data_IF_280378209828
#
_entry.id   IF_280378209828
#
_cell.length_a   1.000
_cell.length_b   1.000
_cell.length_c   1.000
_cell.angle_alpha   90.00
_cell.angle_beta   90.00
_cell.angle_gamma   90.00
#
_symmetry.space_group_name_H-M   'P 1'
#
loop_
_entity.id
_entity.type
_entity.pdbx_description
1 polymer ?
#
# COMPACT_ATOMS: atom_id res chain seq x y z
N UNK A 1 0.03 20.27 -14.63
CA UNK A 1 0.57 19.62 -13.46
C UNK A 1 0.70 18.63 -13.16
N UNK A 2 -0.62 17.93 -12.70
CA UNK A 2 -0.67 16.53 -11.74
C UNK A 2 -0.20 15.70 -12.68
N UNK A 3 -0.21 15.37 -14.05
CA UNK A 3 0.71 13.96 -14.94
C UNK A 3 2.40 14.21 -14.80
N UNK A 4 2.65 15.42 -15.10
CA UNK A 4 4.31 15.89 -15.20
C UNK A 4 4.65 15.58 -13.90
N UNK A 5 3.77 16.59 -12.80
CA UNK A 5 4.05 15.98 -11.44
C UNK A 5 4.08 15.14 -10.84
N UNK A 6 3.02 14.18 -11.45
CA UNK A 6 2.98 12.57 -11.16
C UNK A 6 4.32 11.83 -11.79
N UNK A 7 4.82 12.11 -13.11
CA UNK A 7 6.52 11.26 -13.45
C UNK A 7 7.56 12.06 -12.88
N UNK A 8 7.35 13.43 -13.09
CA UNK A 8 8.56 14.18 -12.44
C UNK A 8 8.34 14.11 -11.00
N UNK A 9 7.53 14.34 -10.03
CA UNK A 9 7.15 14.42 -8.62
C UNK A 9 7.42 12.60 -8.49
N UNK A 10 7.47 11.72 -8.91
CA UNK A 10 7.66 10.45 -8.83
C UNK A 10 9.49 10.58 -9.09
N UNK A 11 10.14 11.07 -10.02
CA UNK A 11 11.18 10.87 -10.76
C UNK A 11 11.78 11.95 -9.36
N UNK A 12 11.28 13.06 -8.60
CA UNK A 12 11.60 14.02 -7.55
C UNK A 12 11.68 12.96 -6.21
N UNK A 13 10.96 12.42 -6.15
CA UNK A 13 10.58 11.50 -4.68
C UNK A 13 11.80 10.42 -4.91
N UNK A 14 11.98 9.85 -6.44
CA UNK A 14 12.64 8.89 -6.80
C UNK A 14 14.30 9.30 -6.67
N UNK A 15 14.85 10.18 -6.84
CA UNK A 15 15.59 10.90 -6.53
C UNK A 15 15.99 11.81 -5.73
N UNK A 16 14.84 11.84 -4.41
CA UNK A 16 15.01 12.18 -3.00
C UNK A 16 14.50 11.33 -1.87
N UNK A 17 13.84 10.22 -2.15
CA UNK A 17 14.20 8.99 -1.66
C UNK A 17 14.60 8.05 -1.58
N UNK A 18 15.11 8.40 -2.47
CA UNK A 18 16.21 6.92 -2.96
C UNK A 18 17.38 7.25 -3.36
N UNK A 19 18.03 8.63 -3.78
CA UNK A 19 19.62 9.36 -4.19
C UNK A 19 20.00 9.94 -3.22
N UNK A 20 19.50 10.01 -1.95
CA UNK A 20 19.58 10.35 -0.38
C UNK A 20 19.59 9.31 0.16
N UNK A 21 20.27 8.92 1.57
CA UNK A 21 20.30 7.93 2.49
C UNK A 21 19.52 6.85 2.84
N UNK A 22 18.35 7.60 3.12
CA UNK A 22 17.30 6.79 4.00
C UNK A 22 16.86 5.36 3.63
N UNK A 23 16.85 4.88 2.42
CA UNK A 23 16.70 3.66 1.61
C UNK A 23 18.15 2.36 2.20
N UNK A 24 19.22 3.12 1.76
CA UNK A 24 20.27 2.54 2.31
C UNK A 24 20.56 2.24 3.69
N UNK A 25 20.17 3.46 4.27
CA UNK A 25 20.28 3.64 6.07
C UNK A 25 19.46 2.60 6.65
N UNK A 26 17.89 1.95 5.85
CA UNK A 26 16.81 1.13 6.23
C UNK A 26 17.35 -0.16 6.13
N UNK A 27 18.15 -0.49 4.65
CA UNK A 27 18.43 -2.12 4.19
C UNK A 27 19.88 -2.52 4.84
N UNK A 28 20.93 -1.22 5.25
CA UNK A 28 22.34 -1.42 5.37
C UNK A 28 22.22 -1.74 7.36
N UNK A 29 21.56 -1.55 7.68
CA UNK A 29 21.74 -2.00 9.08
C UNK A 29 21.08 -3.58 9.79
N UNK A 30 22.18 -3.41 10.66
CA UNK A 30 22.09 -4.66 10.89
C UNK A 30 21.16 -4.53 12.21
N UNK A 31 19.88 -5.09 12.09
CA UNK A 31 18.81 -5.30 12.80
C UNK A 31 19.16 -6.23 13.57
N UNK A 32 19.01 -5.65 15.21
CA UNK A 32 18.95 -6.80 16.28
C UNK A 32 17.14 -7.31 15.82
N UNK A 33 17.06 -8.20 15.34
CA UNK A 33 15.75 -8.76 14.74
C UNK A 33 14.86 -9.30 15.90
N UNK A 34 15.79 -9.77 16.86
CA UNK A 34 15.41 -10.68 17.70
C UNK A 34 14.44 -9.86 19.00
N UNK A 35 14.88 -8.48 18.75
CA UNK A 35 14.22 -7.17 19.32
C UNK A 35 13.17 -6.21 18.48
N UNK A 36 13.12 -6.43 17.06
CA UNK A 36 12.09 -5.43 16.63
C UNK A 36 10.57 -6.12 16.90
N UNK A 37 10.86 -7.58 16.57
CA UNK A 37 8.75 -8.15 16.82
C UNK A 37 8.81 -7.99 17.94
N UNK A 38 9.61 -7.59 19.11
CA UNK A 38 8.68 -7.88 20.77
C UNK A 38 8.02 -6.58 21.33
N UNK A 39 7.72 -5.93 20.64
CA UNK A 39 6.76 -4.52 21.17
C UNK A 39 7.81 -3.87 21.58
N UNK A 40 9.13 -3.95 20.51
CA UNK A 40 10.55 -3.13 20.68
C UNK A 40 11.30 -2.46 19.65
N UNK A 41 9.77 -1.74 18.95
CA UNK A 41 10.31 -0.34 18.70
C UNK A 41 10.70 0.51 19.99
N UNK A 42 10.83 0.07 20.91
CA UNK A 42 11.13 0.46 22.23
C UNK A 42 12.26 0.76 22.95
N UNK A 43 13.18 0.37 22.24
CA UNK A 43 14.72 0.06 23.02
C UNK A 43 16.18 0.02 21.97
N UNK A 44 15.73 -0.17 20.42
CA UNK A 44 17.21 0.10 19.80
C UNK A 44 17.10 0.81 19.01
N UNK A 45 16.05 2.30 18.83
CA UNK A 45 16.29 3.58 18.04
C UNK A 45 15.61 4.60 18.05
N UNK A 46 14.42 4.67 19.02
CA UNK A 46 13.82 6.03 19.45
C UNK A 46 14.17 5.95 20.91
N UNK A 47 14.96 7.51 21.10
CA UNK A 47 15.51 7.83 22.22
C UNK A 47 14.09 8.21 22.80
N UNK A 48 13.63 7.72 24.11
CA UNK A 48 12.93 7.71 24.97
C UNK A 48 11.43 6.85 24.16
N UNK A 49 10.89 6.16 25.90
CA UNK A 49 9.66 5.48 25.24
C UNK A 49 8.24 5.94 24.98
N UNK A 50 8.16 7.68 24.66
CA UNK A 50 7.44 8.30 24.22
C UNK A 50 6.93 7.94 22.28
N UNK A 51 8.19 8.02 22.11
CA UNK A 51 8.57 7.96 20.33
C UNK A 51 8.20 6.56 19.77
N UNK A 52 8.78 5.48 20.61
CA UNK A 52 8.63 4.23 20.35
C UNK A 52 7.11 4.15 20.03
N UNK A 53 6.28 4.33 21.65
CA UNK A 53 4.68 4.43 21.11
C UNK A 53 4.33 5.04 19.97
N UNK A 54 4.18 6.14 19.99
CA UNK A 54 3.87 7.19 18.33
C UNK A 54 4.43 6.15 17.64
N UNK A 55 5.69 5.89 17.22
CA UNK A 55 6.07 4.79 16.14
C UNK A 55 5.14 3.85 15.75
N UNK A 56 4.98 3.16 16.29
CA UNK A 56 4.04 1.70 17.09
C UNK A 56 2.62 1.81 16.54
N UNK A 57 1.84 2.87 16.92
CA UNK A 57 0.75 3.22 16.26
C UNK A 57 0.94 4.30 15.47
N UNK A 58 1.85 4.94 14.82
CA UNK A 58 1.36 5.40 13.59
C UNK A 58 1.53 3.66 12.27
N UNK A 59 2.64 2.70 12.67
CA UNK A 59 2.82 1.98 11.66
C UNK A 59 1.50 1.23 12.06
N UNK A 60 1.28 0.89 12.49
CA UNK A 60 0.20 0.03 13.14
C UNK A 60 -1.55 0.84 12.31
N UNK A 61 -1.57 1.62 12.79
CA UNK A 61 -2.48 2.91 11.32
C UNK A 61 -2.05 2.84 10.40
N UNK A 62 -0.92 2.50 9.55
CA UNK A 62 -0.40 2.31 8.43
C UNK A 62 -1.02 0.98 7.92
N UNK A 63 -0.88 0.08 8.80
CA UNK A 63 -1.12 -1.73 8.17
C UNK A 63 -2.67 -1.66 8.07
N UNK A 64 -3.48 -1.12 8.89
CA UNK A 64 -4.64 -1.23 8.80
C UNK A 64 -5.07 -0.09 7.66
N UNK A 65 -4.69 0.76 7.81
CA UNK A 65 -5.23 1.67 6.41
C UNK A 65 -5.13 1.13 5.21
N UNK A 66 -3.70 0.11 5.03
CA UNK A 66 -3.19 -0.33 3.96
C UNK A 66 -4.45 -1.29 3.62
N UNK A 67 -5.05 -2.43 4.35
CA UNK A 67 -6.11 -3.02 4.84
C UNK A 67 -7.09 -2.60 4.01
N UNK A 68 -7.51 -1.45 4.55
CA UNK A 68 -8.95 -0.55 4.07
C UNK A 68 -8.67 -0.17 2.29
N UNK A 69 -7.34 0.46 2.12
CA UNK A 69 -7.47 0.73 0.52
C UNK A 69 -7.68 -0.53 -0.37
N UNK A 70 -7.03 -1.69 -0.10
CA UNK A 70 -7.22 -2.97 -0.43
C UNK A 70 -8.54 -4.06 -0.68
N UNK A 71 -9.78 -3.33 0.18
CA UNK A 71 -10.91 -3.54 0.37
C UNK A 71 -11.62 -2.56 -0.81
N UNK A 72 -11.33 -1.70 -1.06
CA UNK A 72 -11.85 -0.67 -1.72
C UNK A 72 -11.33 -0.82 -3.09
N UNK A 73 -9.87 -1.13 -3.25
CA UNK A 73 -9.58 -1.57 -4.83
C UNK A 73 -9.64 -2.50 -5.30
N UNK A 74 -10.17 -3.76 -4.66
CA UNK A 74 -10.76 -5.15 -4.92
C UNK A 74 -12.33 -4.70 -5.41
N UNK A 75 -12.73 -3.79 -4.47
CA UNK A 75 -14.07 -3.89 -5.18
C UNK A 75 -14.24 -3.00 -6.86
N UNK A 76 -13.63 -2.11 -6.76
CA UNK A 76 -13.08 -1.52 -7.95
C UNK A 76 -12.91 -2.15 -8.96
N UNK A 77 -11.93 -3.27 -8.70
CA UNK A 77 -11.66 -4.02 -10.20
C UNK A 77 -12.73 -5.25 -10.28
N UNK A 78 -13.18 -5.75 -9.01
CA UNK A 78 -14.74 -6.66 -9.16
C UNK A 78 -15.52 -5.97 -10.58
N UNK A 79 -16.13 -4.40 -9.89
CA UNK A 79 -16.93 -3.73 -10.29
C UNK A 79 -15.92 -3.46 -12.03
N UNK A 80 -15.08 -3.56 -12.19
CA UNK A 80 -14.34 -3.46 -13.70
C UNK A 80 -14.73 -4.65 -14.94
N UNK A 81 -14.56 -5.40 -14.02
CA UNK A 81 -15.19 -7.04 -14.66
C UNK A 81 -16.46 -7.31 -15.13
N UNK A 82 -17.35 -6.16 -14.03
CA UNK A 82 -18.84 -6.64 -14.44
C UNK A 82 -19.07 -5.74 -15.17
N UNK A 83 -19.01 -4.53 -15.33
CA UNK A 83 -18.47 -3.39 -16.39
C UNK A 83 -18.93 -3.62 -17.92
N UNK A 84 -17.09 -4.47 -18.06
CA UNK A 84 -16.08 -4.89 -19.17
C UNK A 84 -17.80 -5.87 -20.24
N UNK A 85 -17.46 -6.44 -19.17
CA UNK A 85 -18.77 -8.33 -19.71
C UNK A 85 -20.05 -7.72 -20.13
N UNK A 86 -21.06 -6.62 -19.14
CA UNK A 86 -21.81 -5.51 -19.53
C UNK A 86 -21.93 -5.01 -21.10
N UNK A 87 -21.03 -3.67 -21.24
CA UNK A 87 -20.42 -3.77 -22.41
C UNK A 87 -20.37 -4.50 -23.16
N UNK A 88 -19.73 -5.25 -23.35
CA UNK A 88 -19.43 -6.55 -24.09
C UNK A 88 -20.77 -7.39 -24.62
N UNK A 89 -21.49 -7.84 -23.36
CA UNK A 89 -23.11 -8.17 -23.83
C UNK A 89 -24.13 -7.13 -24.40
N UNK A 90 -24.19 -5.92 -24.21
CA UNK A 90 -25.54 -5.27 -24.07
C UNK A 90 -25.19 -4.15 -25.23
N UNK A 91 -23.79 -4.10 -25.44
CA UNK A 91 -22.89 -2.88 -26.20
C UNK A 91 -22.84 -1.41 -25.67
N UNK A 92 -21.80 -0.81 -26.59
CA UNK A 92 -20.95 0.22 -25.40
C UNK A 92 -22.28 1.32 -24.99
N UNK A 93 -23.57 1.34 -25.54
CA UNK A 93 -24.25 2.27 -25.13
C UNK A 93 -25.25 2.00 -23.89
N UNK A 94 -25.03 1.27 -23.34
CA UNK A 94 -25.39 -0.14 -22.16
C UNK A 94 -25.28 0.78 -21.04
N UNK A 95 -26.43 1.31 -20.28
CA UNK A 95 -26.24 1.83 -18.90
C UNK A 95 -25.80 1.03 -17.89
N UNK A 96 -24.79 0.41 -17.99
CA UNK A 96 -24.05 -0.73 -16.75
C UNK A 96 -23.72 0.12 -15.66
N UNK A 97 -24.15 -0.06 -14.85
CA UNK A 97 -24.15 0.17 -13.15
C UNK A 97 -24.34 -0.68 -11.99
N UNK A 98 -22.81 -0.72 -11.50
CA UNK A 98 -23.26 -1.47 -10.49
C UNK A 98 -22.17 -1.14 -9.32
N UNK A 99 -22.96 -1.21 -7.92
CA UNK A 99 -22.10 -0.60 -6.87
C UNK A 99 -21.11 -1.79 -6.16
N UNK A 100 -20.83 -1.21 -5.50
CA UNK A 100 -19.10 -1.45 -4.59
C UNK A 100 -19.78 -2.10 -3.44
N UNK A 101 -20.50 -2.15 -2.73
CA UNK A 101 -20.55 -2.83 -1.34
C UNK A 101 -21.16 -4.22 -1.34
N UNK A 102 -21.48 -4.83 -2.12
CA UNK A 102 -21.41 -5.96 -2.20
C UNK A 102 -19.98 -6.70 -2.39
N UNK A 103 -19.14 -6.24 -3.34
CA UNK A 103 -18.05 -6.84 -3.76
C UNK A 103 -16.92 -6.70 -2.13
N UNK A 104 -17.28 -5.74 -1.24
CA UNK A 104 -16.59 -4.84 -0.64
C UNK A 104 -16.97 -6.00 0.61
N UNK A 105 -18.27 -6.69 1.02
CA UNK A 105 -18.47 -7.54 1.77
C UNK A 105 -17.88 -8.48 1.08
N UNK A 106 -17.97 -8.98 -0.14
CA UNK A 106 -17.47 -10.81 -0.60
C UNK A 106 -15.72 -10.64 -0.17
N UNK A 107 -15.24 -9.67 -0.43
CA UNK A 107 -14.01 -9.60 -0.42
C UNK A 107 -13.50 -9.44 1.11
N UNK A 108 -14.43 -8.91 2.19
CA UNK A 108 -14.33 -9.01 3.79
C UNK A 108 -14.62 -10.59 4.18
N UNK A 109 -16.01 -11.39 3.23
CA UNK A 109 -15.98 -12.38 3.52
C UNK A 109 -14.37 -13.60 3.25
N UNK A 110 -14.18 -13.51 2.36
CA UNK A 110 -13.00 -14.09 2.01
C UNK A 110 -11.93 -13.79 2.73
N UNK A 111 -11.56 -12.14 3.25
CA UNK A 111 -10.41 -12.50 4.11
C UNK A 111 -11.14 -12.81 5.83
N UNK A 112 -12.03 -13.05 5.84
CA UNK A 112 -12.42 -13.34 7.42
C UNK A 112 -12.02 -14.90 7.07
N UNK A 113 -11.93 -15.74 5.94
CA UNK A 113 -11.47 -16.97 6.14
C UNK A 113 -9.76 -17.14 5.65
N UNK A 114 -9.43 -16.02 5.01
CA UNK A 114 -7.55 -15.88 4.99
C UNK A 114 -7.18 -15.51 6.19
N UNK A 115 -8.12 -14.62 6.58
CA UNK A 115 -7.05 -14.05 8.03
C UNK A 115 -6.67 -14.98 9.16
N UNK A 116 -7.94 -16.37 9.19
CA UNK A 116 -7.32 -17.46 10.12
C UNK A 116 -5.90 -17.90 9.35
N UNK A 117 -5.09 -17.98 8.74
CA UNK A 117 -4.21 -18.23 8.53
C UNK A 117 -2.71 -18.12 9.54
N UNK A 118 -2.54 -18.64 10.64
CA UNK A 118 -1.68 -18.33 11.60
C UNK A 118 -0.65 -17.02 11.81
N UNK A 119 0.39 -17.67 10.72
CA UNK A 119 1.99 -16.21 10.13
C UNK A 119 2.00 -16.31 9.19
N UNK A 120 3.53 -15.92 8.74
CA UNK A 120 3.71 -15.24 7.87
C UNK A 120 4.48 -16.63 7.13
N UNK A 121 5.17 -17.55 7.77
CA UNK A 121 5.35 -18.39 7.02
C UNK A 121 4.22 -19.32 6.14
N UNK A 122 3.75 -19.17 6.94
CA UNK A 122 1.98 -20.38 6.84
C UNK A 122 1.35 -19.72 5.57
N UNK A 123 1.78 -18.37 5.03
CA UNK A 123 1.19 -17.67 3.87
C UNK A 123 2.26 -17.47 3.10
N UNK A 124 3.66 -18.56 2.97
CA UNK A 124 4.36 -18.17 1.96
C UNK A 124 3.41 -18.36 0.50
N UNK A 125 3.12 -19.51 0.31
CA UNK A 125 2.63 -19.90 -1.34
C UNK A 125 1.41 -18.53 -1.46
N UNK A 126 0.61 -17.91 -0.71
CA UNK A 126 -0.20 -17.00 -0.71
C UNK A 126 0.26 -15.66 -1.41
N UNK A 127 1.75 -15.31 -0.87
CA UNK A 127 2.50 -14.38 -1.12
C UNK A 127 3.08 -14.66 -2.44
N UNK A 128 3.44 -16.08 -2.76
CA UNK A 128 4.14 -15.94 -4.00
C UNK A 128 3.05 -15.86 -5.33
N UNK A 129 1.82 -16.47 -4.98
CA UNK A 129 0.46 -16.34 -5.79
C UNK A 129 0.55 -14.64 -6.03
N UNK A 130 0.64 -14.01 -4.89
CA UNK A 130 0.01 -12.81 -4.91
C UNK A 130 1.41 -11.97 -5.97
N UNK A 131 2.54 -12.30 -5.50
CA UNK A 131 3.39 -11.82 -6.47
C UNK A 131 3.32 -12.06 -8.12
N UNK A 132 3.21 -13.24 -8.25
CA UNK A 132 2.94 -13.71 -9.36
C UNK A 132 1.90 -12.53 -10.29
N UNK A 133 0.46 -12.90 -9.33
CA UNK A 133 -0.60 -12.06 -10.03
C UNK A 133 -0.39 -10.35 -10.26
N UNK A 134 0.45 -10.14 -9.44
CA UNK A 134 1.14 -8.43 -9.23
C UNK A 134 1.84 -8.14 -10.75
N UNK A 135 3.08 -9.07 -11.13
CA UNK A 135 3.29 -9.26 -12.56
C UNK A 135 2.43 -8.79 -13.33
N UNK A 136 2.00 -10.24 -13.26
CA UNK A 136 1.05 -10.24 -14.50
C UNK A 136 -0.06 -8.83 -14.86
N UNK A 137 -0.90 -8.33 -14.08
CA UNK A 137 -1.46 -7.33 -14.14
C UNK A 137 -0.71 -5.99 -14.29
N UNK A 138 0.50 -6.21 -13.85
CA UNK A 138 1.46 -4.72 -14.21
C UNK A 138 1.92 -4.86 -15.72
N UNK A 139 2.20 -6.14 -16.06
CA UNK A 139 2.06 -6.20 -17.69
C UNK A 139 1.69 -5.94 -18.56
N UNK A 140 0.04 -6.53 -18.49
CA UNK A 140 -0.76 -6.37 -19.05
C UNK A 140 -1.48 -4.17 -18.89
N UNK A 141 -0.88 -4.03 -17.79
CA UNK A 141 -1.41 -2.33 -17.57
C UNK A 141 -0.43 -1.83 -18.66
N UNK A 142 0.45 -1.98 -18.61
CA UNK A 142 1.59 -1.27 -19.35
C UNK A 142 0.96 -1.89 -20.76
N UNK A 143 0.99 -2.50 -21.54
CA UNK A 143 1.25 -3.33 -22.44
C UNK A 143 -0.33 -2.46 -23.03
N UNK A 144 -1.14 -2.61 -22.41
CA UNK A 144 -2.24 -1.98 -22.51
C UNK A 144 -1.87 -0.34 -22.69
N UNK A 145 -2.02 0.28 -22.11
CA UNK A 145 -1.54 1.56 -22.13
C UNK A 145 -0.54 2.22 -23.67
N UNK A 146 0.73 0.83 -23.49
CA UNK A 146 1.45 1.29 -24.99
C UNK A 146 0.28 1.38 -26.23
N UNK A 147 -0.02 0.26 -26.12
CA UNK A 147 -0.70 -0.02 -27.37
C UNK A 147 -2.20 0.81 -27.83
N UNK A 148 -2.67 1.76 -26.85
CA UNK A 148 -3.54 2.56 -26.56
C UNK A 148 -2.76 3.57 -27.11
N UNK A 149 -1.45 4.16 -26.77
CA UNK A 149 -0.71 5.36 -27.49
C UNK A 149 -0.61 5.01 -28.68
N UNK A 150 0.01 3.73 -29.20
CA UNK A 150 0.16 3.54 -30.82
C UNK A 150 -1.34 3.73 -31.14
N UNK A 151 -2.10 3.40 -31.01
CA UNK A 151 -3.62 3.58 -31.72
C UNK A 151 -4.27 4.81 -31.51
N UNK A 152 -4.13 5.59 -30.49
CA UNK A 152 -4.22 7.24 -30.63
C UNK A 152 -3.69 7.90 -31.72
N UNK A 153 -2.18 7.09 -32.21
CA UNK A 153 -1.53 8.04 -32.90
C UNK A 153 -1.04 9.09 -32.67
N UNK A 154 -1.07 9.75 -31.23
CA UNK A 154 -1.07 10.80 -30.23
C UNK A 154 -1.08 10.41 -29.00
N UNK A 155 -0.10 11.72 -28.33
CA UNK A 155 -0.40 11.81 -26.72
C UNK A 155 -1.40 12.48 -26.33
N UNK A 156 -2.21 11.61 -25.49
CA UNK A 156 -3.39 12.52 -24.99
C UNK A 156 -3.10 13.41 -23.95
N UNK A 157 -1.89 13.01 -23.40
CA UNK A 157 -1.93 13.65 -22.21
C UNK A 157 -0.91 15.47 -22.28
N UNK A 158 -1.70 16.24 -21.77
CA UNK A 158 -1.27 17.72 -21.23
C UNK A 158 -0.14 18.32 -19.91
N UNK A 159 0.61 19.14 -20.44
CA UNK A 159 1.56 20.05 -19.01
C UNK A 159 0.46 20.87 -18.16
N UNK A 160 -0.14 21.20 -18.71
CA UNK A 160 -1.65 22.08 -18.09
C UNK A 160 -2.16 21.00 -17.05
N UNK A 161 -2.50 19.52 -17.05
CA UNK A 161 -3.34 18.96 -16.16
C UNK A 161 -4.39 18.80 -16.57
N UNK A 162 -5.21 17.99 -15.13
CA UNK A 162 -6.90 17.59 -15.45
C UNK A 162 -7.11 19.66 -15.46
N UNK A 163 -8.33 20.00 -16.43
CA UNK A 163 -8.82 21.40 -15.90
C UNK A 163 -9.37 21.41 -14.55
N UNK A 164 -9.44 22.90 -13.63
CA UNK A 164 -10.56 22.87 -12.94
C UNK A 164 -11.03 24.33 -12.82
N UNK A 165 -12.01 24.17 -12.16
CA UNK A 165 -12.88 25.52 -12.48
C UNK A 165 -12.27 26.46 -11.93
N UNK A 166 -11.82 26.43 -10.73
CA UNK A 166 -10.42 27.57 -9.78
C UNK A 166 -8.92 26.86 -9.59
N UNK A 167 -8.36 28.02 -9.66
CA UNK A 167 -7.13 28.08 -8.88
C UNK A 167 -6.85 26.75 -7.66
N UNK A 168 -7.97 27.13 -6.74
CA UNK A 168 -7.73 26.21 -5.29
C UNK A 168 -8.03 25.16 -5.77
N UNK A 169 -9.14 24.04 -6.43
CA UNK A 169 -9.47 23.24 -7.13
C UNK A 169 -8.26 22.30 -7.33
N UNK A 170 -7.76 23.09 -8.55
CA UNK A 170 -6.42 23.15 -9.35
C UNK A 170 -5.42 22.39 -8.02
N UNK A 171 -4.68 23.32 -7.02
CA UNK A 171 -4.25 22.98 -5.84
C UNK A 171 -4.46 21.72 -5.31
N UNK A 172 -5.72 21.31 -4.66
CA UNK A 172 -6.18 20.15 -4.29
C UNK A 172 -6.19 19.06 -4.88
N UNK A 173 -6.02 18.98 -6.58
CA UNK A 173 -6.22 17.84 -7.25
C UNK A 173 -4.69 17.45 -6.88
N UNK A 174 -3.60 18.60 -6.84
CA UNK A 174 -2.62 18.36 -7.12
C UNK A 174 -1.42 17.94 -5.65
N UNK A 175 -2.14 18.70 -4.53
CA UNK A 175 -2.00 17.97 -3.37
C UNK A 175 -2.42 16.69 -3.00
N UNK A 176 -3.59 15.83 -3.07
CA UNK A 176 -3.74 14.90 -3.39
C UNK A 176 -3.11 14.11 -3.78
N UNK A 177 -2.63 14.20 -5.41
CA UNK A 177 -1.77 13.65 -6.40
C UNK A 177 -0.28 13.20 -5.86
N UNK A 178 0.18 14.22 -4.61
CA UNK A 178 1.36 14.20 -4.05
C UNK A 178 1.30 12.70 -3.00
N UNK A 179 0.19 13.23 -2.16
CA UNK A 179 -0.49 11.51 -1.33
C UNK A 179 -0.29 10.58 -2.14
N UNK A 180 -1.07 10.66 -2.88
CA UNK A 180 -0.81 9.34 -3.81
C UNK A 180 0.15 8.55 -3.92
N UNK A 181 1.53 9.59 -4.71
CA UNK A 181 2.71 9.03 -4.87
C UNK A 181 3.19 8.94 -3.56
N UNK A 182 2.83 9.28 -2.56
CA UNK A 182 3.41 9.33 -1.54
C UNK A 182 3.45 7.57 -0.88
N UNK A 183 2.32 7.01 -0.97
CA UNK A 183 1.23 5.60 -0.78
C UNK A 183 2.33 4.51 -1.71
N UNK A 184 2.81 5.27 -3.04
CA UNK A 184 3.27 4.25 -3.85
C UNK A 184 4.11 3.42 -3.44
N UNK A 185 4.98 3.56 -2.31
CA UNK A 185 6.00 2.96 -1.65
C UNK A 185 5.68 2.49 -0.45
N UNK A 186 5.13 1.90 0.32
CA UNK A 186 4.47 1.42 1.54
C UNK A 186 5.11 0.37 2.12
N UNK A 187 6.81 0.20 0.99
CA UNK A 187 7.52 -1.28 1.94
C UNK A 187 8.61 -0.76 3.22
N UNK A 188 8.78 0.72 3.61
CA UNK A 188 9.17 0.63 4.94
C UNK A 188 8.50 0.45 6.37
N UNK A 189 7.28 0.07 6.03
CA UNK A 189 6.16 -0.30 6.69
C UNK A 189 6.30 -1.51 7.32
N UNK A 190 6.74 -2.63 6.61
CA UNK A 190 6.83 -4.31 6.40
C UNK A 190 7.68 -4.62 6.15
N UNK A 191 8.95 -3.90 5.91
CA UNK A 191 10.57 -4.53 5.77
C UNK A 191 11.33 -4.94 6.97
N UNK A 192 10.83 -4.50 8.09
CA UNK A 192 11.57 -5.20 9.33
C UNK A 192 10.93 -6.43 9.50
N UNK A 193 9.94 -6.37 9.34
CA UNK A 193 8.75 -8.01 9.61
C UNK A 193 8.91 -9.14 8.23
N UNK A 194 8.93 -8.57 7.26
CA UNK A 194 9.58 -9.36 6.52
C UNK A 194 11.26 -9.88 6.47
N UNK A 195 12.12 -8.99 7.06
CA UNK A 195 13.82 -9.28 7.48
C UNK A 195 13.68 -10.41 8.52
N UNK A 196 12.70 -10.28 9.72
CA UNK A 196 13.03 -11.39 10.77
C UNK A 196 12.65 -12.47 10.07
N UNK A 197 11.78 -12.73 9.37
CA UNK A 197 11.46 -13.98 8.94
C UNK A 197 13.21 -14.46 7.79
N UNK A 198 14.00 -14.07 7.47
CA UNK A 198 15.12 -14.44 6.76
C UNK A 198 16.03 -15.14 7.50
N UNK A 199 16.08 -16.70 6.83
CA UNK A 199 17.00 -17.57 7.09
C UNK A 199 18.91 -17.00 6.43
N UNK A 200 19.50 -16.88 7.91
CA UNK A 200 20.76 -16.73 7.82
C UNK A 200 21.54 -18.38 7.25
N UNK A 201 22.42 -18.27 7.02
CA UNK A 201 23.59 -17.87 6.32
C UNK A 201 22.88 -17.13 4.82
N UNK A 202 23.25 -16.00 4.24
CA UNK A 202 23.57 -14.73 4.48
C UNK A 202 23.05 -13.91 5.56
N UNK A 203 23.85 -13.15 6.13
CA UNK A 203 23.08 -11.96 7.23
C UNK A 203 21.62 -11.51 6.43
N UNK A 204 20.60 -11.28 7.56
CA UNK A 204 19.05 -11.03 6.72
C UNK A 204 19.23 -9.65 6.23
N UNK A 205 20.14 -8.32 6.42
CA UNK A 205 19.90 -7.11 6.17
C UNK A 205 20.77 -7.30 4.60
N UNK A 206 21.75 -8.14 4.45
CA UNK A 206 22.21 -8.36 3.25
C UNK A 206 21.32 -8.89 2.46
N UNK A 207 20.73 -10.15 2.75
CA UNK A 207 19.53 -11.02 1.99
C UNK A 207 18.40 -9.39 1.51
N UNK A 208 17.92 -8.75 2.73
CA UNK A 208 16.74 -7.73 2.53
C UNK A 208 16.87 -6.57 1.46
N UNK A 209 19.17 -6.10 1.78
CA UNK A 209 19.27 -5.07 0.72
C UNK A 209 18.62 -5.41 -0.90
N UNK A 210 19.29 -6.40 -0.86
CA UNK A 210 19.69 -7.08 -2.41
C UNK A 210 18.22 -7.20 -2.62
N UNK A 211 17.17 -7.73 -2.18
CA UNK A 211 15.43 -7.83 -2.45
C UNK A 211 14.76 -6.33 -2.58
N UNK A 212 15.60 -5.55 -1.74
CA UNK A 212 14.79 -4.11 -1.60
C UNK A 212 15.10 -3.23 -2.74
N UNK A 213 16.53 -3.60 -2.80
CA UNK A 213 17.28 -2.59 -4.21
C UNK A 213 15.92 -3.05 -6.00
N UNK A 214 16.26 -4.93 -6.21
CA UNK A 214 15.52 -5.27 -7.04
C UNK A 214 13.87 -5.25 -7.28
N UNK A 215 13.54 -4.96 -6.05
CA UNK A 215 11.69 -4.79 -5.72
C UNK A 215 11.50 -3.01 -6.34
N UNK A 216 12.02 -2.41 -5.54
CA UNK A 216 12.57 -1.09 -5.89
C UNK A 216 12.32 -0.85 -7.52
N UNK A 217 13.54 -1.10 -7.91
CA UNK A 217 13.64 -0.65 -9.07
C UNK A 217 12.98 -1.05 -10.45
N UNK A 218 12.40 -2.55 -10.24
CA UNK A 218 10.90 -3.14 -10.67
C UNK A 218 9.61 -2.47 -10.87
N UNK A 219 9.34 -2.20 -9.09
CA UNK A 219 8.29 -1.42 -8.83
C UNK A 219 8.43 0.42 -9.81
N UNK A 220 9.28 0.75 -9.56
CA UNK A 220 9.16 2.24 -10.43
C UNK A 220 9.41 2.15 -11.66
N UNK A 221 10.11 0.65 -12.48
CA UNK A 221 10.04 0.69 -13.94
C UNK A 221 8.20 0.73 -13.76
N UNK A 222 7.56 -0.32 -13.60
CA UNK A 222 6.07 -0.34 -13.77
C UNK A 222 5.06 0.65 -13.61
N UNK A 223 5.57 1.22 -12.44
CA UNK A 223 4.35 2.87 -11.94
C UNK A 223 5.02 3.70 -13.31
N UNK A 224 6.43 4.12 -13.49
CA UNK A 224 6.45 5.15 -14.31
C UNK A 224 5.59 4.55 -15.87
N UNK A 225 5.65 3.31 -16.36
CA UNK A 225 5.32 2.87 -17.57
C UNK A 225 4.04 3.53 -17.51
N UNK A 226 3.25 2.23 -16.56
CA UNK A 226 1.87 2.48 -16.69
C UNK A 226 1.43 3.86 -16.52
N UNK A 227 1.90 4.61 -15.44
CA UNK A 227 1.58 6.34 -14.92
C UNK A 227 1.86 7.09 -16.19
N UNK A 228 2.46 7.08 -17.38
CA UNK A 228 3.35 7.68 -18.01
C UNK A 228 2.76 7.17 -19.29
N UNK A 229 2.57 6.03 -19.91
CA UNK A 229 1.83 5.82 -20.87
C UNK A 229 0.19 5.14 -20.55
N UNK A 230 -0.52 5.60 -19.67
CA UNK A 230 -1.58 5.58 -19.19
C UNK A 230 -1.88 6.96 -19.28
N UNK A 231 -1.19 7.81 -18.89
CA UNK A 231 -1.77 9.17 -19.09
C UNK A 231 -1.53 9.79 -20.54
N UNK A 232 -0.06 9.09 -21.37
CA UNK A 232 -0.34 9.77 -22.90
C UNK A 232 -1.55 9.04 -23.74
N UNK A 233 -2.02 7.67 -22.99
CA UNK A 233 -3.07 7.04 -23.50
C UNK A 233 -5.07 7.99 -23.82
N UNK A 234 -5.00 8.55 -22.47
CA UNK A 234 -5.88 8.71 -21.98
C UNK A 234 -6.38 10.31 -21.52
N UNK A 235 -4.88 11.03 -21.31
CA UNK A 235 -5.29 12.55 -20.97
C UNK A 235 -5.25 12.70 -19.74
N UNK A 236 -6.19 13.75 -19.68
CA UNK A 236 -6.88 14.34 -18.51
C UNK A 236 -8.15 13.43 -18.28
N UNK A 237 -8.58 12.35 -18.71
CA UNK A 237 -9.38 11.27 -18.82
C UNK A 237 -9.36 10.15 -17.72
N UNK A 238 -7.57 10.15 -17.38
CA UNK A 238 -6.92 9.06 -16.96
C UNK A 238 -7.38 8.72 -15.75
N UNK A 239 -8.04 7.42 -15.49
CA UNK A 239 -8.74 6.81 -14.17
C UNK A 239 -8.23 6.28 -13.19
N UNK A 240 -8.49 6.30 -12.16
CA UNK A 240 -7.38 5.96 -10.78
C UNK A 240 -7.02 4.62 -10.63
N UNK A 241 -8.04 4.00 -11.02
CA UNK A 241 -7.55 2.26 -11.28
C UNK A 241 -7.47 2.44 -13.44
N UNK A 242 -6.19 2.59 -14.11
CA UNK A 242 -5.48 2.03 -14.99
C UNK A 242 -6.63 1.25 -15.69
N UNK A 243 -6.96 0.35 -15.29
CA UNK A 243 -7.42 -0.60 -16.20
C UNK A 243 -8.87 -0.41 -16.13
N UNK A 244 -9.78 0.31 -16.01
CA UNK A 244 -11.17 0.97 -15.76
C UNK A 244 -10.95 1.64 -16.90
N UNK A 245 -10.23 2.37 -17.02
CA UNK A 245 -9.96 2.85 -18.69
C UNK A 245 -10.10 2.21 -19.75
N UNK A 246 -9.56 0.98 -19.76
CA UNK A 246 -9.73 0.12 -21.23
C UNK A 246 -10.90 -0.68 -20.96
N UNK A 247 -12.60 -0.64 -20.21
CA UNK A 247 -13.26 -1.85 -20.17
C UNK A 247 -14.10 -1.49 -21.70
N UNK A 248 -13.65 -0.97 -22.39
CA UNK A 248 -14.16 -1.42 -23.98
C UNK A 248 -12.91 -1.48 -24.94
N UNK A 249 -11.97 -2.25 -24.65
CA UNK A 249 -10.66 -2.80 -25.31
C UNK A 249 -10.48 -4.15 -25.79
N UNK A 250 -10.59 -4.30 -27.07
CA UNK A 250 -10.95 -5.65 -27.55
C UNK A 250 -9.37 -6.18 -27.48
N UNK A 251 -9.04 -7.35 -27.18
CA UNK A 251 -9.96 -8.42 -26.40
C UNK A 251 -10.38 -8.32 -24.66
N UNK A 252 -11.97 -7.83 -24.68
CA UNK A 252 -12.33 -7.98 -23.54
C UNK A 252 -11.83 -8.48 -22.11
N UNK A 253 -11.81 -10.23 -22.33
CA UNK A 253 -11.48 -11.22 -21.32
C UNK A 253 -10.20 -10.53 -20.66
N UNK A 254 -8.88 -9.97 -21.38
CA UNK A 254 -7.71 -9.47 -21.35
C UNK A 254 -7.59 -8.64 -19.96
N UNK A 255 -8.71 -7.22 -20.05
CA UNK A 255 -8.68 -6.63 -18.98
C UNK A 255 -9.62 -7.52 -18.00
N UNK A 256 -10.60 -8.23 -17.79
CA UNK A 256 -11.29 -9.32 -16.65
C UNK A 256 -10.38 -9.67 -16.11
N UNK A 257 -9.21 -10.47 -16.98
CA UNK A 257 -8.38 -11.50 -17.09
C UNK A 257 -7.17 -10.52 -15.62
N UNK A 258 -7.22 -9.20 -15.94
CA UNK A 258 -6.27 -8.57 -15.45
C UNK A 258 -6.66 -7.62 -13.53
N UNK A 259 -7.93 -7.76 -13.77
CA UNK A 259 -8.88 -7.04 -12.83
C UNK A 259 -8.75 -8.41 -11.80
N UNK A 260 -8.53 -9.28 -12.41
CA UNK A 260 -9.04 -11.27 -11.21
C UNK A 260 -7.59 -10.78 -10.54
N UNK A 261 -6.76 -10.70 -11.54
CA UNK A 261 -5.11 -10.53 -11.36
C UNK A 261 -5.18 -9.92 -9.85
N UNK A 262 -5.36 -8.46 -10.24
CA UNK A 262 -5.63 -7.58 -9.08
C UNK A 262 -6.26 -8.33 -7.76
N UNK A 263 -7.23 -8.52 -8.12
CA UNK A 263 -7.96 -9.02 -6.90
C UNK A 263 -7.59 -10.52 -6.10
N UNK A 264 -6.76 -11.06 -6.67
CA UNK A 264 -6.13 -12.05 -6.06
C UNK A 264 -4.71 -11.88 -5.43
N UNK A 265 -3.68 -10.74 -6.01
CA UNK A 265 -2.90 -9.88 -5.31
C UNK A 265 -3.36 -9.56 -4.33
N UNK A 266 -4.00 -8.60 -3.78
CA UNK A 266 -5.13 -7.85 -2.61
C UNK A 266 -5.71 -9.42 -1.95
N UNK A 267 -5.85 -10.33 -2.25
CA UNK A 267 -6.18 -11.26 -1.01
C UNK A 267 -4.78 -11.62 -0.31
N UNK A 268 -3.45 -12.12 -1.18
CA UNK A 268 -2.23 -12.52 -0.58
C UNK A 268 -1.63 -10.98 0.22
N UNK A 269 -2.27 -9.98 -0.49
CA UNK A 269 -1.24 -8.66 0.48
C UNK A 269 -2.09 -8.48 1.53
N UNK A 270 -4.00 -7.71 1.05
CA UNK A 270 -4.02 -7.83 2.96
C UNK A 270 -3.76 -9.01 3.84
N UNK A 271 -3.18 -9.85 3.21
CA UNK A 271 -2.97 -10.62 4.70
C UNK A 271 -1.36 -10.17 5.16
N UNK A 272 0.00 -9.73 4.02
CA UNK A 272 0.99 -8.99 4.25
C UNK A 272 1.07 -8.08 5.39
N UNK A 273 -0.25 -7.49 5.09
CA UNK A 273 -0.72 -6.16 6.14
C UNK A 273 -0.93 -6.47 7.76
N UNK A 274 -2.23 -7.44 7.27
CA UNK A 274 -2.33 -7.58 8.64
C UNK A 274 -2.25 -8.24 9.60
N UNK A 275 -1.37 -9.46 9.39
CA UNK A 275 -0.78 -10.57 10.51
C UNK A 275 0.26 -10.14 11.60
N UNK A 276 1.14 -8.66 10.69
CA UNK A 276 1.52 -8.12 11.85
C UNK A 276 1.00 -7.37 13.35
N UNK A 277 -0.27 -6.94 12.46
CA UNK A 277 -0.97 -6.36 13.17
C UNK A 277 -1.80 -7.53 14.63
N UNK A 278 -2.44 -8.66 13.97
CA UNK A 278 -2.86 -9.97 14.24
C UNK A 278 -1.64 -10.22 15.83
N UNK A 279 -0.43 -10.18 15.42
CA UNK A 279 0.62 -10.59 16.23
C UNK A 279 1.32 -10.07 17.02
N UNK A 280 0.85 -8.32 16.91
CA UNK A 280 1.19 -7.50 17.89
C UNK A 280 -0.06 -7.59 18.98
N UNK A 281 -1.64 -7.40 18.75
CA UNK A 281 -2.51 -7.73 19.39
C UNK A 281 -2.94 -8.99 20.19
N UNK A 282 -2.57 -10.11 19.70
CA UNK A 282 -2.49 -11.57 20.61
C UNK A 282 -1.49 -11.36 21.18
N UNK A 283 -0.69 -11.30 21.40
CA UNK A 283 0.83 -11.03 21.96
C UNK A 283 0.26 -10.18 23.53
N UNK A 284 -0.03 -9.24 22.99
CA UNK A 284 -0.37 -8.61 24.19
C UNK A 284 -1.02 -9.08 25.10
N UNK A 285 -1.96 -9.58 24.52
CA UNK A 285 -3.45 -9.58 25.23
C UNK A 285 -2.53 -11.32 26.28
N UNK A 286 -2.03 -12.11 25.39
CA UNK A 286 -1.42 -13.39 26.05
C UNK A 286 -0.13 -12.53 27.24
N UNK A 287 0.49 -11.88 26.86
CA UNK A 287 1.18 -11.24 28.18
C UNK A 287 0.11 -10.75 29.54
N UNK A 288 -0.72 -10.11 28.73
CA UNK A 288 -1.82 -9.26 29.71
C UNK A 288 -2.60 -10.39 30.74
N UNK A 289 -2.95 -11.09 30.41
CA UNK A 289 -4.46 -12.10 30.60
C UNK A 289 -3.64 -13.32 30.21
N UNK A 290 -2.45 -14.09 31.35
CA UNK A 290 -1.88 -15.43 30.93
C UNK A 290 -3.13 -16.72 31.98
N UNK A 291 -4.15 -16.20 32.80
CA UNK A 291 -4.85 -17.23 33.07
C UNK A 291 -5.94 -17.88 32.36
N UNK A 292 -6.28 -16.25 31.27
CA UNK A 292 -7.40 -16.75 31.12
C UNK A 292 -7.50 -17.38 29.08
N UNK A 293 -8.46 -18.56 29.69
CA UNK A 293 -8.68 -19.73 28.56
C UNK A 293 -9.29 -19.42 26.90
N UNK A 294 -9.86 -18.23 27.28
CA UNK A 294 -10.26 -17.09 26.18
C UNK A 294 -9.00 -16.68 25.36
N UNK A 295 -7.95 -16.77 26.14
CA UNK A 295 -6.71 -16.53 25.46
C UNK A 295 -5.40 -17.39 25.08
N UNK A 296 -5.80 -18.83 26.08
CA UNK A 296 -4.55 -19.49 25.79
C UNK A 296 -4.92 -21.00 25.39
N UNK A 297 -6.27 -20.95 25.61
CA UNK A 297 -6.96 -22.13 24.96
C UNK A 297 -6.84 -22.45 23.72
N UNK A 298 -5.65 -23.28 23.20
CA UNK A 298 -5.45 -23.53 21.89
C UNK A 298 -6.31 -24.97 21.70
N UNK A 299 -7.02 -24.80 20.28
CA UNK A 299 -8.43 -25.78 19.70
C UNK A 299 -7.04 -25.92 18.37
N UNK A 300 -6.72 -27.54 18.31
CA UNK A 300 -6.47 -27.83 16.57
C UNK A 300 -7.43 -27.63 15.78
N UNK A 301 -7.49 -27.39 14.89
CA UNK A 301 -8.57 -27.39 13.77
C UNK A 301 -7.48 -28.27 12.85
N UNK A 302 -8.22 -29.49 11.98
CA UNK A 302 -7.74 -30.26 11.00
C UNK A 302 -8.69 -29.99 9.88
N UNK A 303 -8.36 -29.05 8.99
CA UNK A 303 -9.26 -29.27 7.80
C UNK A 303 -8.59 -30.23 6.97
N UNK A 304 -9.19 -30.87 5.93
CA UNK A 304 -8.76 -31.76 4.63
C UNK A 304 -7.84 -30.74 4.10
N UNK A 305 -6.86 -31.66 3.87
CA UNK A 305 -6.02 -31.10 2.60
C UNK A 305 -5.08 -29.67 3.34
N UNK A 306 -5.37 -29.35 4.36
CA UNK A 306 -4.22 -27.91 4.55
C UNK A 306 -3.30 -28.37 5.97
N UNK A 307 -2.40 -27.79 6.57
CA UNK A 307 -2.01 -27.75 7.60
C UNK A 307 -2.88 -28.04 9.29
N UNK A 308 -2.43 -28.82 9.64
CA UNK A 308 -3.13 -28.13 11.07
C UNK A 308 -3.10 -26.83 11.91
N UNK A 309 -3.79 -26.22 12.13
CA UNK A 309 -4.21 -25.12 12.70
C UNK A 309 -4.50 -24.46 14.37
N UNK A 310 -3.41 -24.12 14.54
CA UNK A 310 -3.97 -23.73 15.97
C UNK A 310 -4.47 -22.32 16.70
N UNK A 311 -6.03 -22.37 16.66
CA UNK A 311 -6.91 -21.40 16.92
C UNK A 311 -7.33 -21.45 18.09
N UNK A 312 -6.97 -20.11 18.97
CA UNK A 312 -7.75 -19.82 20.39
C UNK A 312 -8.86 -18.78 20.19
N UNK A 313 -9.80 -18.68 20.81
CA UNK A 313 -11.43 -17.43 20.51
C UNK A 313 -10.72 -16.58 20.72
N UNK A 314 -9.75 -15.90 21.08
CA UNK A 314 -9.55 -14.64 21.09
C UNK A 314 -8.62 -14.24 19.48
N UNK A 315 -8.15 -14.90 18.98
CA UNK A 315 -7.93 -15.05 17.17
C UNK A 315 -8.72 -14.96 16.57
N UNK A 316 -10.00 -15.70 16.64
CA UNK A 316 -11.02 -15.77 15.90
C UNK A 316 -11.59 -14.48 15.80
N UNK A 317 -12.03 -14.25 16.78
CA UNK A 317 -13.03 -12.97 17.44
C UNK A 317 -12.01 -12.04 17.21
N UNK A 318 -10.88 -11.72 17.40
CA UNK A 318 -10.23 -10.75 16.90
C UNK A 318 -9.73 -10.14 14.85
N UNK A 319 -9.35 -11.44 14.83
CA UNK A 319 -9.50 -11.45 13.49
C UNK A 319 -10.45 -11.05 12.64
N UNK A 320 -11.62 -11.88 13.14
CA UNK A 320 -13.38 -11.13 12.34
C UNK A 320 -13.18 -9.80 12.52
N UNK A 321 -13.43 -9.56 13.97
CA UNK A 321 -13.56 -8.00 13.84
C UNK A 321 -12.53 -6.85 12.77
N UNK A 322 -11.36 -7.47 13.27
CA UNK A 322 -10.43 -6.35 12.80
C UNK A 322 -10.99 -6.56 11.00
N UNK A 323 -11.33 -7.51 10.33
CA UNK A 323 -11.55 -7.51 9.02
C UNK A 323 -12.97 -6.78 8.41
N UNK A 324 -14.10 -7.27 9.70
CA UNK A 324 -15.40 -6.33 9.62
C UNK A 324 -15.26 -4.89 9.98
N UNK A 325 -14.20 -4.71 10.83
CA UNK A 325 -13.55 -2.84 10.51
C UNK A 325 -13.59 -2.17 9.52
N UNK A 326 -12.77 -3.17 8.87
CA UNK A 326 -12.21 -2.45 7.55
C UNK A 326 -12.48 -2.71 6.46
N UNK A 327 -13.71 -3.21 6.33
CA UNK A 327 -14.93 -3.24 5.32
C UNK A 327 -15.87 -2.18 5.54
N UNK A 328 -16.41 -1.94 7.18
CA UNK A 328 -17.42 -1.22 6.73
C UNK A 328 -16.77 -0.02 6.89
N UNK A 329 -15.34 0.30 7.32
CA UNK A 329 -14.54 1.65 6.92
C UNK A 329 -14.42 2.40 5.18
N UNK A 330 -14.38 0.97 4.56
CA UNK A 330 -14.09 0.85 3.07
C UNK A 330 -15.46 1.42 2.75
N UNK A 331 -16.54 0.69 3.28
CA UNK A 331 -17.65 1.03 2.43
C UNK A 331 -18.66 2.56 3.16
N UNK A 332 -17.66 2.96 4.06
CA UNK A 332 -18.20 4.36 4.34
C UNK A 332 -17.69 5.43 3.74
N UNK A 333 -16.43 5.30 3.11
CA UNK A 333 -15.39 6.07 2.23
C UNK A 333 -14.98 5.10 1.15
N UNK A 334 -15.88 5.13 0.30
CA UNK A 334 -15.45 4.43 -1.52
C UNK A 334 -14.71 4.83 -1.93
N UNK A 335 -13.74 6.08 -1.96
CA UNK A 335 -12.76 7.10 -2.81
C UNK A 335 -11.11 6.81 -2.37
N UNK A 336 -11.38 5.84 -3.80
CA UNK A 336 -9.75 4.79 -3.80
C UNK A 336 -8.89 6.44 -4.07
N UNK A 337 -9.30 7.44 -4.70
CA UNK A 337 -7.30 8.54 -4.45
C UNK A 337 -7.83 8.91 -3.29
N UNK A 338 -8.51 9.51 -3.12
CA UNK A 338 -8.81 10.33 -1.98
C UNK A 338 -8.51 9.29 -0.38
N UNK A 339 -8.49 7.98 -0.06
CA UNK A 339 -8.36 7.52 0.60
C UNK A 339 -6.81 7.33 0.82
N UNK A 340 -6.17 6.70 -0.62
CA UNK A 340 -4.85 6.33 -0.51
C UNK A 340 -4.16 7.75 -0.23
N UNK A 341 -3.77 8.78 -1.06
CA UNK A 341 -3.56 10.13 -0.61
C UNK A 341 -3.76 10.53 0.84
N UNK A 342 -4.52 9.92 1.65
CA UNK A 342 -4.76 10.37 2.96
C UNK A 342 -3.73 9.49 3.77
N UNK A 343 -3.90 8.57 3.16
CA UNK A 343 -2.86 7.39 3.96
C UNK A 343 -1.17 7.33 3.37
N UNK A 344 -1.08 7.62 2.26
CA UNK A 344 0.25 7.82 2.02
C UNK A 344 0.81 9.29 2.37
N UNK A 345 -0.09 10.50 3.06
CA UNK A 345 0.62 11.65 3.65
C UNK A 345 0.72 10.79 4.87
N UNK A 346 -0.34 10.34 5.77
CA UNK A 346 -0.05 9.94 7.11
C UNK A 346 1.37 8.93 7.45
N UNK A 347 1.46 8.14 6.45
CA UNK A 347 2.56 7.48 6.17
C UNK A 347 4.26 7.93 6.03
N UNK A 348 4.03 8.35 4.94
CA UNK A 348 5.35 9.20 4.20
C UNK A 348 6.48 9.69 4.92
N UNK A 349 6.54 10.80 5.50
CA UNK A 349 7.15 11.55 6.00
C UNK A 349 7.66 10.49 7.92
N UNK A 350 6.67 10.33 8.71
CA UNK A 350 6.78 9.72 9.84
C UNK A 350 7.42 8.42 9.70
N UNK A 351 7.23 7.79 8.82
CA UNK A 351 7.64 6.06 8.99
C UNK A 351 8.47 5.91 7.76
N UNK A 352 8.38 6.47 6.66
CA UNK A 352 9.73 6.42 5.35
C UNK A 352 10.62 7.61 5.88
N UNK A 353 10.92 8.36 6.05
CA UNK A 353 11.69 9.97 6.09
C UNK A 353 12.30 10.00 7.67
N UNK A 354 11.42 10.50 8.27
CA UNK A 354 11.63 11.04 9.79
C UNK A 354 12.28 10.25 10.71
N UNK A 355 11.22 8.93 11.40
CA UNK A 355 12.18 7.95 12.10
C UNK A 355 13.58 7.03 11.30
N UNK A 356 13.94 6.75 10.13
CA UNK A 356 14.62 6.04 9.30
C UNK A 356 16.00 7.36 9.81
N UNK A 357 15.62 8.93 9.18
CA UNK A 357 16.70 9.87 9.52
C UNK A 357 17.11 9.63 10.75
N UNK A 358 16.00 10.15 11.56
CA UNK A 358 16.96 9.90 13.21
C UNK A 358 17.49 9.02 13.69
N UNK A 359 17.14 7.58 13.35
CA UNK A 359 17.91 6.84 13.74
C UNK A 359 19.16 6.54 13.15
N UNK A 360 19.25 7.33 11.87
CA UNK A 360 20.66 6.82 11.37
C UNK A 360 21.53 7.43 11.95
N UNK A 361 20.72 9.31 11.95
CA UNK A 361 21.93 10.34 13.24
C UNK A 361 22.51 9.58 14.47
N UNK A 362 21.76 9.20 15.14
CA UNK A 362 21.96 7.81 16.12
C UNK A 362 23.03 7.30 16.09
N UNK A 363 22.91 5.90 15.05
CA UNK A 363 23.49 4.76 15.30
C UNK A 363 24.79 4.90 14.35
N UNK A 364 24.87 6.52 13.58
CA UNK A 364 26.29 6.54 12.82
C UNK A 364 26.83 8.00 13.69
N UNK A 365 26.16 8.53 14.60
CA UNK A 365 26.86 9.25 15.53
C UNK A 365 27.32 10.22 14.66
N UNK A 366 25.77 10.65 13.85
CA UNK A 366 26.23 12.18 12.77
C UNK A 366 26.10 12.98 13.62
N UNK A 367 27.25 14.03 13.95
CA UNK A 367 27.31 15.43 14.57
C UNK A 367 26.43 16.52 14.15
N UNK A 368 25.91 17.00 14.61
CA UNK A 368 24.62 18.51 14.57
C UNK A 368 25.80 19.36 13.47
N UNK A 369 24.76 19.86 12.68
CA UNK A 369 25.49 20.59 11.65
C UNK A 369 26.55 20.43 10.73
N UNK A 370 26.95 19.11 10.98
CA UNK A 370 28.23 18.52 9.27
C UNK A 370 27.30 18.64 8.37
N UNK A 371 27.80 18.53 7.27
CA UNK A 371 27.62 18.77 6.01
C UNK A 371 26.16 17.93 5.76
N UNK A 372 26.42 16.29 5.90
CA UNK A 372 25.31 15.22 6.26
C UNK A 372 24.42 15.47 6.97
N UNK A 373 24.28 16.18 8.06
CA UNK A 373 23.32 16.19 8.95
C UNK A 373 22.74 17.35 8.40
N UNK A 374 23.16 18.52 7.79
CA UNK A 374 22.35 19.66 7.34
C UNK A 374 21.49 19.05 6.20
N UNK A 375 21.72 18.52 5.06
CA UNK A 375 20.91 17.59 3.97
C UNK A 375 20.13 16.63 4.24
N UNK A 376 20.34 15.90 5.07
CA UNK A 376 19.42 14.87 5.66
C UNK A 376 18.71 15.60 6.29
N UNK A 377 18.43 16.95 7.18
CA UNK A 377 17.44 17.51 7.92
C UNK A 377 16.48 18.28 6.91
N UNK A 378 17.15 19.21 6.14
CA UNK A 378 16.59 20.10 4.89
C UNK A 378 15.47 18.99 3.88
N UNK A 379 16.71 17.87 3.66
CA UNK A 379 15.40 17.40 2.90
C UNK A 379 14.15 16.88 3.88
N UNK A 380 14.18 15.91 5.27
CA UNK A 380 13.10 14.88 6.04
C UNK A 380 12.20 16.76 6.52
N UNK A 381 12.75 18.19 6.27
CA UNK A 381 11.70 18.87 6.44
C UNK A 381 11.04 18.87 5.08
N UNK A 382 11.47 19.35 3.51
CA UNK A 382 10.74 19.26 2.77
C UNK A 382 9.48 18.02 2.56
N UNK A 383 10.01 16.89 2.83
CA UNK A 383 9.51 15.91 2.65
C UNK A 383 7.89 15.89 3.90
N UNK A 384 8.42 16.88 5.18
CA UNK A 384 7.17 17.35 6.07
C UNK A 384 6.12 18.13 5.03
N UNK A 385 6.61 19.25 4.50
CA UNK A 385 5.67 19.71 3.64
C UNK A 385 4.91 18.97 2.68
N UNK A 386 5.84 18.47 1.92
CA UNK A 386 4.87 17.41 1.04
C UNK A 386 3.80 16.86 1.78
N UNK A 387 4.33 15.80 2.39
CA UNK A 387 3.12 15.18 3.71
C UNK A 387 2.13 16.12 3.99
N UNK A 388 2.13 17.43 4.49
CA UNK A 388 1.18 18.19 5.16
C UNK A 388 0.12 18.67 3.79
N UNK A 389 1.07 19.49 2.57
CA UNK A 389 -0.38 19.87 1.84
C UNK A 389 -0.72 18.39 1.01
N UNK A 390 -0.22 17.38 1.01
CA UNK A 390 -0.85 16.53 0.35
C UNK A 390 -2.30 15.48 1.37
N UNK A 391 -1.84 15.75 2.70
CA UNK A 391 -3.01 15.58 3.60
C UNK A 391 -4.04 16.73 3.52
N UNK A 392 -4.14 17.67 3.84
CA UNK A 392 -4.97 18.45 3.23
C UNK A 392 -5.86 18.78 1.85
N UNK A 393 -4.89 18.56 1.05
CA UNK A 393 -5.56 17.99 -0.52
C UNK A 393 -6.30 16.94 -0.26
N UNK A 394 -5.67 15.93 0.36
CA UNK A 394 -6.79 13.79 0.15
C UNK A 394 -7.50 14.25 1.18
N UNK A 395 -7.22 15.32 2.53
CA UNK A 395 -9.05 15.68 3.00
C UNK A 395 -9.68 16.38 2.62
N UNK A 396 -9.45 17.11 1.72
CA UNK A 396 -10.70 17.99 1.05
C UNK A 396 -11.40 17.22 0.28
N UNK A 397 -10.11 16.62 -1.14
CA UNK A 397 -10.89 15.54 -1.88
C UNK A 397 -11.98 14.78 -1.02
N UNK A 398 -11.73 14.36 -0.25
CA UNK A 398 -12.69 13.65 0.80
C UNK A 398 -13.82 14.02 1.08
N UNK A 399 -13.96 15.19 1.83
CA UNK A 399 -15.12 15.90 2.28
C UNK A 399 -15.75 16.29 1.11
N UNK A 400 -14.90 16.76 0.08
CA UNK A 400 -15.92 16.91 -1.20
C UNK A 400 -16.66 16.03 -1.48
N UNK A 401 -16.16 14.61 -1.97
CA UNK A 401 -16.33 13.56 -2.78
C UNK A 401 -17.48 12.87 -1.91
N UNK A 402 -17.80 13.37 -0.43
CA UNK A 402 -18.74 13.25 0.23
C UNK A 402 -19.94 14.01 0.51
N UNK A 403 -19.62 14.86 0.56
CA UNK A 403 -20.57 16.42 1.09
C UNK A 403 -20.91 17.31 -0.50
N UNK A 404 -19.88 18.03 -1.00
CA UNK A 404 -20.16 18.13 -2.49
C UNK A 404 -21.12 17.12 -3.44
#
# INVERSE_FOLDING_TARGET
MVSRTYCLAYLCYYHLSFGLPSFRLLSDQRWNTKQVLHGRCSDVSCSGRKRTWMCALLQNLSLYGTDIAYVITTSTSMRAIQKSNCYHREGHKAACSYGDTSYMLLFGGVQVVMSQIPDFHNMEWLSVVAAIMSFTYSFIGFGLGFAQVIENGRIQGSITGVPADSVADKLWLAFQALGDIAFAYPYSIILLEIQDTLKSPPPENKTMKTASMIAIFVTTFFYLCCGCFGYAAFGNNTPGNLLTGFGFYEPYWLIDFANACIVLHLVGGYQIFSQPVFAFVERWFTNKFPGSGFVNNFYTIKLPLLPSFQMNPLKICFRTAYVASTTVIAMIFPYFNQVLGVLGALNFWPLAIYFPVEMYFVQKKIQPWTRKWVVLRTFSFFCLLVTIVGLIGSIQGLISAKFG
#
